data_IF_222660309181
#
_entry.id   IF_222660309181
#
_cell.length_a   1.000
_cell.length_b   1.000
_cell.length_c   1.000
_cell.angle_alpha   90.00
_cell.angle_beta   90.00
_cell.angle_gamma   90.00
#
_symmetry.space_group_name_H-M   'P 1'
#
loop_
_entity.id
_entity.type
_entity.pdbx_description
1 polymer ?
#
# COMPACT_ATOMS: atom_id res chain seq x y z
N UNK A 1 1.43 -12.35 22.17
CA UNK A 1 0.53 -12.14 21.16
C UNK A 1 0.08 -13.20 20.43
N UNK A 2 -1.35 -13.77 20.00
CA UNK A 2 -1.56 -15.22 19.62
C UNK A 2 -0.84 -15.64 18.07
N UNK A 3 -0.30 -14.80 17.27
CA UNK A 3 0.20 -15.60 16.48
C UNK A 3 1.70 -15.39 16.36
N UNK A 4 2.28 -15.49 17.62
CA UNK A 4 3.81 -16.02 17.93
C UNK A 4 3.33 -17.58 18.13
N UNK A 5 2.50 -17.76 18.84
CA UNK A 5 2.49 -19.45 19.33
C UNK A 5 1.93 -20.30 18.23
N UNK A 6 0.67 -19.19 16.94
CA UNK A 6 0.20 -20.30 16.02
C UNK A 6 0.46 -19.75 14.69
N UNK A 7 1.39 -19.33 14.46
CA UNK A 7 1.50 -18.53 13.19
C UNK A 7 0.82 -18.94 11.61
N UNK A 8 -0.24 -18.65 11.23
CA UNK A 8 -1.02 -19.00 9.87
C UNK A 8 -0.95 -17.75 9.02
N UNK A 9 -0.42 -17.52 8.06
CA UNK A 9 -1.30 -16.70 6.83
C UNK A 9 -2.24 -15.93 6.70
N UNK A 10 -3.36 -16.95 7.48
CA UNK A 10 -4.62 -15.83 7.66
C UNK A 10 -4.57 -14.73 8.72
N UNK A 11 -4.13 -15.35 9.89
CA UNK A 11 -3.96 -14.49 10.70
C UNK A 11 -2.55 -12.81 10.36
N UNK A 12 -1.85 -13.46 9.58
CA UNK A 12 -1.09 -12.66 9.53
C UNK A 12 -1.56 -11.55 8.05
N UNK A 13 -2.44 -11.88 7.17
CA UNK A 13 -3.35 -10.81 6.49
C UNK A 13 -4.24 -10.07 7.23
N UNK A 14 -4.90 -10.71 8.56
CA UNK A 14 -5.77 -10.31 9.13
C UNK A 14 -5.14 -8.90 9.88
N UNK A 15 -3.73 -9.07 10.59
CA UNK A 15 -3.03 -8.09 10.88
C UNK A 15 -2.66 -7.43 10.15
N UNK A 16 -2.41 -7.32 9.09
CA UNK A 16 -2.30 -5.92 8.05
C UNK A 16 -3.12 -5.54 7.69
N UNK A 17 -4.54 -6.04 7.30
CA UNK A 17 -5.32 -5.25 7.27
C UNK A 17 -5.82 -4.43 7.92
N UNK A 18 -6.15 -5.17 9.20
CA UNK A 18 -6.57 -4.40 10.51
C UNK A 18 -5.59 -3.17 11.39
N UNK A 19 -4.12 -3.62 10.91
CA UNK A 19 -3.35 -2.83 12.02
C UNK A 19 -2.20 -1.98 11.34
N UNK A 20 -1.19 -2.58 10.38
CA UNK A 20 -0.63 -2.41 9.61
C UNK A 20 -0.48 -1.40 8.16
N UNK A 21 -1.36 -1.99 7.14
CA UNK A 21 -2.41 -0.96 6.35
C UNK A 21 -2.96 0.28 6.79
N UNK A 22 -3.78 0.28 7.90
CA UNK A 22 -4.01 1.48 8.51
C UNK A 22 -2.96 2.07 9.13
N UNK A 23 -2.02 1.93 9.72
CA UNK A 23 -1.44 2.87 10.79
C UNK A 23 -0.28 3.36 9.43
N UNK A 24 0.36 2.35 8.27
CA UNK A 24 0.74 3.28 6.89
C UNK A 24 0.26 4.68 6.50
N UNK A 25 -1.38 4.33 6.46
CA UNK A 25 -2.06 4.58 5.32
C UNK A 25 -1.84 5.97 6.29
N UNK A 26 -2.09 6.42 7.66
CA UNK A 26 -2.31 7.61 8.69
C UNK A 26 -0.98 8.17 8.60
N UNK A 27 0.06 7.43 8.99
CA UNK A 27 1.33 7.78 8.81
C UNK A 27 2.19 8.57 7.80
N UNK A 28 1.61 8.51 6.42
CA UNK A 28 1.70 8.73 5.41
C UNK A 28 1.05 9.62 4.65
N UNK A 29 -0.17 10.16 5.68
CA UNK A 29 -0.96 10.95 5.08
C UNK A 29 -1.67 10.44 3.52
N UNK A 30 -2.42 9.17 3.76
CA UNK A 30 -2.60 8.53 2.79
C UNK A 30 -1.75 8.82 1.40
N UNK A 31 -0.76 8.60 1.11
CA UNK A 31 0.10 8.48 -0.24
C UNK A 31 0.96 6.96 -0.28
N UNK A 32 -0.16 6.40 -0.93
CA UNK A 32 -0.02 5.37 -1.12
C UNK A 32 1.20 4.52 -1.87
N UNK A 33 1.77 5.53 -2.81
CA UNK A 33 3.03 5.68 -3.34
C UNK A 33 3.96 5.90 -2.43
N UNK A 34 4.05 6.51 -1.03
CA UNK A 34 4.90 6.36 0.08
C UNK A 34 5.03 4.62 0.67
N UNK A 35 3.64 3.76 0.94
CA UNK A 35 3.33 2.53 1.29
C UNK A 35 4.15 1.45 0.69
N UNK A 36 4.01 1.87 -1.05
CA UNK A 36 4.18 1.14 -1.71
C UNK A 36 5.88 1.28 -1.61
N UNK A 37 6.89 2.08 -1.51
CA UNK A 37 8.29 2.28 -1.10
C UNK A 37 8.69 1.48 0.18
N UNK A 38 7.41 1.17 1.27
CA UNK A 38 8.35 0.63 2.23
C UNK A 38 7.34 -0.81 1.75
N UNK A 39 6.45 -1.15 1.38
CA UNK A 39 5.83 -2.44 1.49
C UNK A 39 6.24 -3.36 0.13
N UNK A 40 6.64 -2.71 -1.10
CA UNK A 40 6.81 -2.68 -2.57
C UNK A 40 5.65 -3.10 -3.40
N UNK A 41 5.99 -3.72 -4.52
CA UNK A 41 5.29 -3.68 -5.39
C UNK A 41 4.03 -5.06 -5.53
N UNK A 42 4.15 -6.02 -4.47
CA UNK A 42 3.10 -6.95 -4.26
C UNK A 42 1.96 -6.02 -3.34
N UNK A 43 1.84 -4.98 -2.74
CA UNK A 43 0.74 -4.61 -1.87
C UNK A 43 0.71 -3.64 -2.16
N UNK A 44 1.22 -2.48 -3.21
CA UNK A 44 1.03 -1.35 -4.08
C UNK A 44 1.20 -1.47 -5.75
N UNK A 45 0.28 -1.34 -6.55
CA UNK A 45 0.46 -0.92 -7.88
C UNK A 45 -0.11 0.43 -8.38
N UNK A 46 0.72 0.86 -9.41
CA UNK A 46 0.02 1.74 -9.77
C UNK A 46 -1.29 1.47 -10.35
N UNK A 47 -2.55 2.43 -9.64
CA UNK A 47 -3.84 2.54 -10.38
C UNK A 47 -4.00 2.75 -11.65
N UNK A 48 -2.93 3.15 -12.48
CA UNK A 48 -3.21 4.06 -13.60
C UNK A 48 -3.11 5.54 -13.84
N UNK A 49 -3.33 6.44 -15.37
CA UNK A 49 -3.20 7.82 -15.51
C UNK A 49 -3.93 8.67 -15.15
N UNK A 50 -4.21 9.56 -14.75
CA UNK A 50 -4.45 10.47 -14.09
C UNK A 50 -5.69 10.74 -13.16
N UNK A 51 -5.28 11.62 -11.82
CA UNK A 51 -6.40 11.83 -11.18
C UNK A 51 -7.65 12.43 -11.59
N UNK A 52 -8.94 12.16 -11.48
CA UNK A 52 -9.81 12.98 -12.07
C UNK A 52 -10.79 13.79 -10.68
N UNK A 53 -9.95 15.12 -10.81
CA UNK A 53 -10.36 16.17 -10.13
C UNK A 53 -11.53 17.15 -10.25
N UNK A 54 -12.35 17.48 -9.22
CA UNK A 54 -13.21 17.99 -9.39
C UNK A 54 -13.10 19.48 -10.17
N UNK A 55 -14.15 20.05 -10.71
CA UNK A 55 -14.20 21.14 -11.78
C UNK A 55 -13.85 22.51 -10.59
N UNK A 56 -12.40 23.03 -10.29
CA UNK A 56 -12.21 24.23 -9.52
C UNK A 56 -10.96 24.76 -9.85
N UNK A 57 -10.78 25.74 -10.02
CA UNK A 57 -9.87 26.99 -10.38
C UNK A 57 -8.56 26.55 -9.79
N UNK A 58 -7.75 26.48 -9.30
CA UNK A 58 -6.53 25.90 -8.70
C UNK A 58 -5.17 25.96 -9.56
N UNK A 59 -4.36 26.84 -8.95
CA UNK A 59 -2.72 26.85 -10.21
C UNK A 59 -1.87 25.08 -9.74
N UNK A 60 -2.26 24.64 -8.96
CA UNK A 60 -2.15 23.87 -8.43
C UNK A 60 -2.31 22.25 -9.56
N UNK A 61 -3.78 22.75 -9.86
CA UNK A 61 -4.95 21.23 -10.79
C UNK A 61 -3.86 20.51 -11.68
N UNK A 62 -3.42 21.16 -12.50
CA UNK A 62 -2.38 20.56 -13.41
C UNK A 62 -1.43 19.66 -13.33
N UNK A 63 -0.58 20.06 -12.20
CA UNK A 63 0.90 19.24 -11.30
C UNK A 63 -0.09 18.07 -10.71
N UNK A 64 -1.26 17.94 -10.55
CA UNK A 64 -2.05 17.14 -9.49
C UNK A 64 -2.81 16.27 -10.12
N UNK A 65 -3.14 16.30 -11.55
CA UNK A 65 -3.82 15.85 -12.34
C UNK A 65 -2.83 14.86 -12.91
N UNK A 66 -1.85 15.53 -13.37
CA UNK A 66 -0.16 14.34 -13.62
C UNK A 66 -0.21 13.21 -13.14
N UNK A 67 -0.35 13.53 -11.72
CA UNK A 67 0.06 12.58 -10.45
C UNK A 67 -0.54 10.76 -10.90
N UNK A 68 0.58 10.23 -10.18
CA UNK A 68 0.36 8.71 -10.92
C UNK A 68 -0.36 8.14 -9.45
N UNK A 69 -1.76 7.72 -10.06
CA UNK A 69 -2.22 7.29 -8.61
C UNK A 69 -1.85 6.05 -8.41
N UNK A 70 -1.84 5.31 -7.37
CA UNK A 70 -1.64 4.01 -6.61
C UNK A 70 -2.98 3.29 -6.05
N UNK A 71 -3.10 2.16 -5.62
CA UNK A 71 -3.97 1.20 -4.92
C UNK A 71 -3.35 0.07 -4.59
N UNK A 72 -3.97 -0.35 -3.44
CA UNK A 72 -3.69 -1.37 -2.14
C UNK A 72 -4.11 -2.84 -3.19
N UNK A 73 -3.58 -3.50 -3.42
CA UNK A 73 -3.74 -5.07 -3.70
C UNK A 73 -4.75 -5.61 -2.00
N UNK A 74 -5.76 -5.91 -2.76
CA UNK A 74 -6.70 -6.91 -1.35
C UNK A 74 -5.50 -7.70 -0.72
N UNK A 75 -5.71 -8.04 0.47
CA UNK A 75 -4.67 -8.57 1.23
C UNK A 75 -5.21 -10.18 1.31
N UNK A 76 -6.70 -10.66 0.62
CA UNK A 76 -6.80 -11.55 0.51
C UNK A 76 -5.95 -12.54 -0.96
N UNK A 77 -5.52 -12.01 -1.94
CA UNK A 77 -4.64 -12.05 -2.68
C UNK A 77 -3.34 -11.95 -2.25
N UNK A 78 -2.76 -11.52 -1.50
CA UNK A 78 -1.62 -12.08 -1.59
C UNK A 78 -1.16 -13.19 -0.61
N UNK A 79 -0.19 -13.90 -1.67
CA UNK A 79 0.78 -15.08 -0.88
C UNK A 79 2.07 -14.76 -0.10
N UNK A 80 1.87 -15.71 0.55
CA UNK A 80 3.14 -16.16 1.38
C UNK A 80 4.62 -15.52 0.95
N UNK A 81 5.01 -15.48 -0.11
CA UNK A 81 5.83 -15.17 -0.84
C UNK A 81 6.55 -13.49 -0.97
N UNK A 82 4.44 -13.00 -1.08
CA UNK A 82 4.75 -11.69 -1.00
C UNK A 82 4.85 -10.67 0.21
N UNK A 83 4.70 -11.55 1.19
CA UNK A 83 5.00 -10.69 2.63
C UNK A 83 6.41 -10.93 2.96
N UNK A 84 6.92 -12.41 2.30
CA UNK A 84 8.49 -12.52 2.59
C UNK A 84 9.57 -11.34 1.51
N UNK A 85 8.75 -10.67 0.60
CA UNK A 85 9.65 -9.82 -0.60
C UNK A 85 9.99 -8.93 0.06
N UNK A 86 9.55 -8.05 1.48
CA UNK A 86 9.41 -6.91 1.91
C UNK A 86 10.86 -7.44 2.67
N UNK A 87 11.36 -8.47 3.22
CA UNK A 87 12.74 -8.63 3.41
C UNK A 87 13.68 -9.00 2.40
N UNK A 88 12.95 -9.62 1.60
CA UNK A 88 14.26 -9.62 0.13
C UNK A 88 14.72 -8.47 -0.25
N UNK A 89 13.99 -7.58 -0.48
CA UNK A 89 14.81 -6.16 -0.95
C UNK A 89 15.05 -5.43 -0.41
N UNK A 90 15.46 -5.75 0.60
CA UNK A 90 16.18 -4.70 1.90
C UNK A 90 17.61 -5.22 1.60
N UNK A 91 18.19 -5.67 0.92
CA UNK A 91 19.88 -6.39 0.10
C UNK A 91 20.58 -5.57 -0.86
N UNK A 92 19.76 -4.64 -1.02
CA UNK A 92 20.01 -4.05 -2.76
C UNK A 92 21.09 -2.83 -2.07
#
# INVERSE_FOLDING_TARGET
>A
MPVRDEPTIEKLKEVFAMNILPLLSEYFYADLGRVGLVLGRPFVSPAGRRVTLAAFDHEAADQLADRVAYRLRAVDDLTTADFRSIYESAEG
#
